data_IF_147703196742
#
_entry.id   IF_147703196742
#
_cell.length_a   1.000
_cell.length_b   1.000
_cell.length_c   1.000
_cell.angle_alpha   90.00
_cell.angle_beta   90.00
_cell.angle_gamma   90.00
#
_symmetry.space_group_name_H-M   'P 1'
#
loop_
_entity.id
_entity.type
_entity.pdbx_description
1 polymer ?
#
# COMPACT_ATOMS: atom_id res chain seq x y z
N UNK A 1 21.33 -6.10 7.40
CA UNK A 1 20.80 -5.18 8.48
C UNK A 1 19.13 -4.10 7.96
N UNK A 2 18.93 -4.00 8.96
CA UNK A 2 17.19 -3.39 8.66
C UNK A 2 17.62 -1.88 9.16
N UNK A 3 16.54 -1.02 8.18
CA UNK A 3 16.66 0.24 8.30
C UNK A 3 15.83 0.75 9.50
N UNK A 4 16.10 1.90 10.21
CA UNK A 4 14.85 2.47 11.00
C UNK A 4 13.85 2.92 9.85
N UNK A 5 14.04 3.33 8.66
CA UNK A 5 13.20 3.95 7.76
C UNK A 5 12.78 3.55 6.52
N UNK A 6 13.22 2.27 6.76
CA UNK A 6 12.64 1.09 5.43
C UNK A 6 13.32 0.88 4.68
N UNK A 7 14.75 1.38 4.29
CA UNK A 7 15.94 1.35 2.83
C UNK A 7 15.88 -0.06 2.20
N UNK A 8 15.85 -1.20 3.42
CA UNK A 8 15.88 -2.45 3.18
C UNK A 8 14.99 -2.60 2.09
N UNK A 9 13.83 -2.04 2.35
CA UNK A 9 12.35 -2.63 1.13
C UNK A 9 12.68 -2.04 -0.07
N UNK A 10 13.92 -0.96 -0.13
CA UNK A 10 14.33 -0.23 -1.28
C UNK A 10 14.65 -1.09 -2.94
N UNK A 11 13.48 -1.20 -3.81
CA UNK A 11 14.51 -2.35 -4.49
C UNK A 11 15.36 -1.01 -5.75
N UNK A 12 14.37 0.14 -6.51
CA UNK A 12 14.97 1.00 -7.17
C UNK A 12 14.18 2.46 -6.98
N UNK A 13 15.52 3.10 -7.52
CA UNK A 13 16.91 3.44 -7.10
C UNK A 13 17.02 2.78 -5.60
N UNK A 14 18.06 2.04 -5.67
CA UNK A 14 18.89 2.01 -4.32
C UNK A 14 19.23 2.91 -3.40
N UNK A 15 18.84 2.99 -2.13
CA UNK A 15 19.59 4.02 -1.55
C UNK A 15 18.17 5.41 -1.11
N UNK A 16 17.57 5.55 -1.70
CA UNK A 16 16.98 6.86 -1.73
C UNK A 16 15.33 6.21 -0.50
N UNK A 17 14.30 6.86 -0.53
CA UNK A 17 13.42 6.85 1.22
C UNK A 17 12.46 5.71 0.19
N UNK A 18 11.59 5.37 1.33
CA UNK A 18 10.65 4.29 0.52
C UNK A 18 9.96 5.50 -0.21
N UNK A 19 9.29 6.45 0.12
CA UNK A 19 8.65 7.30 -0.60
C UNK A 19 9.06 7.29 -1.65
N UNK A 20 10.20 8.21 -2.30
CA UNK A 20 11.28 8.53 -3.49
C UNK A 20 11.17 7.30 -4.72
N UNK A 21 11.76 5.83 -3.84
CA UNK A 21 11.52 4.96 -4.77
C UNK A 21 10.59 4.55 -5.65
N UNK A 22 11.26 3.77 -7.01
CA UNK A 22 10.25 3.97 -7.96
C UNK A 22 9.43 2.48 -7.36
N UNK A 23 10.18 1.36 -6.86
CA UNK A 23 9.73 0.32 -6.68
C UNK A 23 10.50 -0.33 -5.00
N UNK A 24 9.25 -0.92 -4.50
CA UNK A 24 9.34 -1.39 -3.30
C UNK A 24 9.58 -2.87 -3.29
N UNK A 25 10.53 -3.56 -2.69
CA UNK A 25 9.99 -4.80 -1.91
C UNK A 25 8.56 -5.41 -0.97
N UNK A 26 7.53 -5.55 -1.40
CA UNK A 26 6.41 -6.32 -0.58
C UNK A 26 6.05 -7.72 -0.48
N UNK A 27 7.77 -8.34 -0.49
CA UNK A 27 7.24 -9.13 0.22
C UNK A 27 6.63 -10.13 1.60
N UNK A 28 5.80 -10.68 1.81
CA UNK A 28 5.60 -10.85 3.12
C UNK A 28 6.54 -11.01 4.48
N UNK A 29 7.66 -11.77 4.32
CA UNK A 29 7.97 -11.73 5.39
C UNK A 29 8.60 -10.41 6.13
N UNK A 30 8.72 -10.60 7.33
CA UNK A 30 8.79 -9.19 8.08
C UNK A 30 10.75 -9.37 8.74
N UNK A 31 10.86 -7.82 8.68
CA UNK A 31 11.82 -7.83 9.45
C UNK A 31 11.68 -7.63 11.06
N UNK A 32 12.32 -7.67 11.64
CA UNK A 32 12.19 -7.57 13.46
C UNK A 32 12.39 -6.05 13.61
N UNK A 33 12.21 -5.27 12.95
CA UNK A 33 11.55 -3.69 13.34
C UNK A 33 10.40 -3.21 11.97
N UNK A 34 9.85 -4.63 11.75
CA UNK A 34 8.57 -3.96 11.01
C UNK A 34 7.08 -4.77 11.63
N UNK A 35 5.93 -4.15 11.23
CA UNK A 35 4.41 -4.73 11.69
C UNK A 35 3.61 -5.14 10.38
N UNK A 36 3.43 -6.34 9.99
CA UNK A 36 2.43 -6.89 8.89
C UNK A 36 1.33 -6.30 9.44
N UNK A 37 0.09 -5.75 8.26
CA UNK A 37 -1.16 -5.66 8.57
C UNK A 37 -1.64 -6.50 7.70
N UNK A 38 -2.61 -7.21 7.94
CA UNK A 38 -3.61 -7.72 7.11
C UNK A 38 -4.67 -6.78 6.62
N UNK A 39 -4.95 -6.18 5.32
CA UNK A 39 -5.59 -5.33 5.10
C UNK A 39 -6.99 -5.95 4.86
N UNK A 40 -7.91 -4.68 5.23
CA UNK A 40 -9.01 -4.60 4.90
C UNK A 40 -9.43 -4.12 3.83
N UNK A 41 -9.08 -2.54 3.61
CA UNK A 41 -9.61 -1.49 3.25
C UNK A 41 -8.49 -0.32 2.73
N UNK A 42 -8.52 -0.14 1.34
CA UNK A 42 -7.33 1.18 1.35
C UNK A 42 -8.31 2.30 1.19
N UNK A 43 -7.85 3.51 1.09
CA UNK A 43 -8.47 4.48 1.17
C UNK A 43 -7.87 5.77 -0.03
N UNK A 44 -7.88 5.01 -1.16
CA UNK A 44 -7.13 6.12 -1.98
C UNK A 44 -6.89 7.35 -1.56
N UNK A 45 -6.26 8.64 -2.05
CA UNK A 45 -6.10 10.00 -1.89
C UNK A 45 -7.05 10.40 -2.91
N UNK A 46 -7.47 11.41 -2.55
CA UNK A 46 -9.15 11.90 -3.75
C UNK A 46 -8.42 12.64 -4.96
N UNK A 47 -6.99 13.38 -5.38
CA UNK A 47 -6.66 13.47 -6.20
C UNK A 47 -6.21 12.31 -7.02
N UNK A 48 -5.62 11.28 -6.33
CA UNK A 48 -5.44 9.74 -7.22
C UNK A 48 -6.67 9.68 -7.76
N UNK A 49 -7.95 9.15 -6.88
CA UNK A 49 -8.72 8.28 -7.40
C UNK A 49 -9.50 9.42 -8.40
N UNK A 50 -10.07 10.58 -8.40
CA UNK A 50 -10.16 11.52 -9.27
C UNK A 50 -9.42 11.29 -10.91
N UNK A 51 -8.43 11.35 -10.56
CA UNK A 51 -7.40 11.33 -11.61
C UNK A 51 -7.66 10.25 -12.85
N UNK A 52 -7.45 9.15 -11.83
CA UNK A 52 -7.77 7.56 -12.22
C UNK A 52 -8.76 7.49 -13.28
N UNK A 53 -10.34 8.18 -12.46
CA UNK A 53 -11.53 7.69 -13.02
C UNK A 53 -11.48 8.88 -14.29
N UNK A 54 -11.57 10.00 -14.44
CA UNK A 54 -11.36 11.02 -15.16
C UNK A 54 -10.16 9.79 -16.26
N UNK A 55 -9.15 9.94 -16.24
CA UNK A 55 -8.72 8.88 -17.61
C UNK A 55 -9.06 7.82 -18.21
N UNK A 56 -9.91 7.40 -17.53
CA UNK A 56 -10.89 5.76 -17.98
C UNK A 56 -12.18 6.52 -18.37
N UNK A 57 -12.40 7.87 -18.00
CA UNK A 57 -14.11 8.01 -18.80
C UNK A 57 -15.07 7.62 -17.70
N UNK A 58 -14.91 6.82 -16.14
CA UNK A 58 -15.72 6.78 -15.46
C UNK A 58 -15.56 5.11 -15.75
N UNK A 59 -14.82 4.75 -16.42
CA UNK A 59 -14.72 2.87 -16.06
C UNK A 59 -14.33 2.71 -15.11
N UNK A 60 -14.98 1.80 -14.24
CA UNK A 60 -14.54 1.06 -12.67
C UNK A 60 -14.14 0.05 -12.74
N UNK A 61 -13.78 -0.98 -13.79
CA UNK A 61 -13.13 -1.80 -14.02
C UNK A 61 -11.47 -1.71 -14.49
N UNK A 62 -11.54 -0.71 -15.54
CA UNK A 62 -10.31 0.10 -15.61
C UNK A 62 -9.32 0.86 -14.35
N UNK A 63 -10.09 1.49 -13.78
CA UNK A 63 -9.62 1.95 -12.47
C UNK A 63 -9.18 0.87 -11.62
N UNK A 64 -9.94 -0.04 -11.55
CA UNK A 64 -9.48 -1.44 -10.68
C UNK A 64 -8.17 -1.69 -11.02
N UNK A 65 -8.59 -2.51 -12.74
CA UNK A 65 -6.95 -3.00 -13.66
C UNK A 65 -5.67 -1.81 -13.30
N UNK A 66 -5.98 -0.76 -13.55
CA UNK A 66 -4.66 0.24 -13.34
C UNK A 66 -4.25 0.43 -11.70
N UNK A 67 -5.22 0.39 -10.67
CA UNK A 67 -4.55 -0.08 -9.41
C UNK A 67 -3.91 -1.10 -9.27
N UNK A 68 -4.34 -1.94 -9.69
CA UNK A 68 -3.64 -3.55 -9.50
C UNK A 68 -2.39 -3.63 -9.72
N UNK A 69 -2.44 -2.95 -11.67
CA UNK A 69 -1.23 -2.98 -12.20
C UNK A 69 -0.06 -1.72 -11.27
N UNK A 70 -0.25 -0.45 -10.61
CA UNK A 70 0.76 0.11 -10.03
C UNK A 70 1.15 -0.53 -9.22
N UNK A 71 -0.16 -1.13 -7.75
CA UNK A 71 1.00 -1.70 -7.02
C UNK A 71 1.40 -3.09 -7.20
N UNK A 72 1.15 -3.66 -8.18
CA UNK A 72 1.99 -5.09 -8.74
C UNK A 72 3.27 -4.38 -9.30
N UNK A 73 3.44 -3.10 -10.00
CA UNK A 73 4.69 -3.27 -10.83
C UNK A 73 5.40 -1.69 -9.88
N UNK A 74 5.08 -1.62 -8.81
CA UNK A 74 5.61 -0.12 -7.76
C UNK A 74 6.06 -1.02 -6.45
N UNK A 75 5.20 -2.38 -6.02
CA UNK A 75 4.87 -3.16 -4.59
C UNK A 75 4.35 -2.04 -3.70
N UNK A 76 3.84 -0.78 -4.47
CA UNK A 76 3.12 0.08 -3.34
C UNK A 76 2.29 1.21 -3.91
N UNK A 77 1.47 1.17 -3.29
CA UNK A 77 0.20 2.43 -4.10
C UNK A 77 0.99 3.94 -4.14
N UNK A 78 1.48 4.37 -5.22
CA UNK A 78 1.74 5.75 -5.53
C UNK A 78 1.31 6.00 -7.14
N UNK A 79 0.15 6.49 -7.21
CA UNK A 79 -0.10 7.02 -8.86
C UNK A 79 1.11 7.89 -9.45
N UNK A 80 1.04 7.21 -10.61
CA UNK A 80 1.97 8.47 -11.41
C UNK A 80 2.11 9.37 -11.92
N UNK A 81 0.65 10.39 -11.57
CA UNK A 81 0.78 11.40 -12.12
C UNK A 81 0.40 12.47 -11.08
N UNK A 82 -0.28 11.81 -9.61
CA UNK A 82 -0.03 12.83 -8.94
C UNK A 82 0.73 12.51 -7.51
N UNK A 83 1.71 11.17 -7.87
CA UNK A 83 2.26 11.18 -6.87
C UNK A 83 1.77 10.89 -5.85
N UNK A 84 0.73 10.65 -5.26
CA UNK A 84 -0.16 10.34 -3.88
C UNK A 84 -0.62 8.76 -4.34
N UNK A 85 -1.17 8.39 -2.46
CA UNK A 85 -1.59 7.10 -2.34
C UNK A 85 -2.64 6.81 -2.26
N UNK A 86 -2.62 7.25 -0.40
CA UNK A 86 -3.86 7.51 0.15
C UNK A 86 -3.47 6.62 1.29
N UNK A 87 -4.32 6.21 2.25
CA UNK A 87 -4.45 5.24 3.69
C UNK A 87 -4.61 3.60 3.86
N UNK A 88 -4.37 2.99 4.51
CA UNK A 88 -5.14 1.67 4.63
C UNK A 88 -6.08 1.61 5.98
N UNK A 89 -7.06 0.64 6.33
CA UNK A 89 -7.27 0.54 7.25
C UNK A 89 -7.12 -1.30 7.22
N UNK A 90 -6.86 -1.96 8.42
CA UNK A 90 -6.36 -3.26 8.43
C UNK A 90 -6.46 -3.63 9.85
N UNK A 91 -6.17 -4.69 10.09
CA UNK A 91 -5.78 -5.44 11.46
C UNK A 91 -4.24 -5.95 11.57
N UNK A 92 -3.60 -5.66 12.32
CA UNK A 92 -2.02 -6.41 12.71
C UNK A 92 -2.42 -8.11 12.31
N UNK A 93 -1.82 -8.40 11.81
CA UNK A 93 -1.31 -9.67 11.86
C UNK A 93 0.01 -10.53 12.36
N UNK A 94 1.13 -9.88 12.18
CA UNK A 94 2.51 -10.11 12.55
C UNK A 94 3.01 -8.54 13.13
N UNK A 95 3.92 -8.47 14.19
CA UNK A 95 4.50 -7.33 14.53
C UNK A 95 6.15 -8.50 14.81
N UNK A 96 7.14 -7.53 14.58
CA UNK A 96 8.62 -7.55 15.01
C UNK A 96 8.76 -7.87 16.25
N UNK A 97 10.14 -8.89 16.80
CA UNK A 97 10.17 -8.65 17.99
C UNK A 97 10.72 -7.24 18.66
N UNK A 98 11.47 -6.33 18.00
CA UNK A 98 11.99 -5.49 18.30
C UNK A 98 11.18 -3.96 16.92
N UNK A 99 9.84 -4.24 17.43
CA UNK A 99 9.45 -3.14 16.56
C UNK A 99 9.15 -2.04 17.54
N UNK A 100 9.07 -0.73 17.13
CA UNK A 100 8.60 0.49 17.99
C UNK A 100 7.14 0.86 18.82
N UNK A 101 6.68 0.16 17.85
CA UNK A 101 5.52 0.71 17.65
C UNK A 101 4.19 0.27 18.79
N UNK A 102 4.70 -0.62 19.38
CA UNK A 102 4.11 -1.52 20.62
C UNK A 102 2.70 -2.27 20.12
N UNK A 103 2.42 -2.39 18.92
CA UNK A 103 1.30 -2.96 18.38
C UNK A 103 1.10 -4.59 18.44
N UNK A 104 -0.39 -5.37 18.58
CA UNK A 104 0.31 -6.44 19.24
C UNK A 104 -0.81 -7.32 18.19
N UNK A 105 -0.95 -8.30 18.19
CA UNK A 105 -1.52 -9.53 16.76
C UNK A 105 -2.95 -9.20 17.28
N UNK A 106 -3.73 -9.09 16.13
CA UNK A 106 -5.67 -8.49 16.69
C UNK A 106 -6.00 -7.16 16.48
N UNK A 107 -4.78 -6.29 16.85
CA UNK A 107 -4.80 -4.65 16.94
C UNK A 107 -5.40 -4.03 15.77
N UNK A 108 -6.65 -3.30 15.52
CA UNK A 108 -7.37 -2.71 14.38
C UNK A 108 -6.54 -1.50 14.29
N UNK A 109 -5.87 -1.60 13.26
CA UNK A 109 -5.42 -0.31 13.45
C UNK A 109 -5.79 0.79 11.52
N UNK A 110 -5.87 2.00 11.58
CA UNK A 110 -6.19 3.15 10.61
C UNK A 110 -4.43 3.91 10.48
N UNK A 111 -3.84 3.71 9.47
CA UNK A 111 -2.67 4.45 9.66
C UNK A 111 -2.77 5.96 9.11
N UNK A 112 -1.92 6.02 9.37
CA UNK A 112 -1.67 8.28 9.14
C UNK A 112 -0.89 8.38 8.04
N UNK A 113 0.27 7.16 7.77
CA UNK A 113 1.44 6.91 6.94
C UNK A 113 0.92 6.23 5.15
N UNK A 114 1.63 7.29 4.70
CA UNK A 114 0.88 7.22 3.13
C UNK A 114 1.47 5.96 2.33
N UNK A 115 0.67 5.12 1.45
CA UNK A 115 0.63 4.63 0.64
C UNK A 115 1.73 4.28 0.05
N UNK A 116 2.17 5.41 -0.48
CA UNK A 116 3.14 5.90 -1.38
C UNK A 116 4.70 5.43 -0.66
N UNK A 117 4.48 4.95 0.59
CA UNK A 117 5.92 4.34 0.90
C UNK A 117 5.56 3.43 2.01
N UNK A 118 4.64 2.68 1.96
CA UNK A 118 4.07 1.32 2.38
C UNK A 118 4.09 0.32 1.42
N UNK A 119 5.02 -0.54 1.85
CA UNK A 119 4.92 -2.24 0.83
C UNK A 119 3.19 -2.57 0.88
N UNK A 120 3.13 -2.70 -0.22
CA UNK A 120 1.75 -3.24 -0.31
C UNK A 120 1.53 -4.39 -1.36
N UNK A 121 1.04 -5.29 -1.37
CA UNK A 121 0.51 -6.58 -2.51
C UNK A 121 -0.96 -6.84 -1.46
N UNK A 122 -1.64 -6.81 -2.81
CA UNK A 122 -3.08 -6.92 -2.84
C UNK A 122 -3.55 -8.31 -3.85
N UNK A 123 -4.42 -9.42 -2.94
CA UNK A 123 -4.34 -10.89 -2.97
C UNK A 123 -5.62 -11.46 -3.80
N UNK A 124 -6.73 -10.23 -3.23
CA UNK A 124 -8.23 -10.44 -4.32
C UNK A 124 -8.77 -9.89 -5.22
N UNK A 125 -7.65 -9.72 -5.95
CA UNK A 125 -8.10 -8.91 -7.17
C UNK A 125 -8.59 -7.60 -7.14
N UNK A 126 -8.61 -6.90 -6.06
CA UNK A 126 -10.04 -6.68 -5.66
C UNK A 126 -11.46 -6.33 -6.13
N UNK A 127 -11.90 -7.55 -6.14
CA UNK A 127 -12.85 -8.66 -6.71
C UNK A 127 -14.49 -8.22 -6.07
N UNK A 128 -14.37 -7.33 -4.48
CA UNK A 128 -15.08 -6.51 -3.84
C UNK A 128 -15.30 -5.37 -4.50
N UNK A 129 -14.86 -4.36 -5.08
CA UNK A 129 -14.77 -2.72 -5.78
C UNK A 129 -14.83 -2.35 -6.93
N UNK A 130 -16.05 -1.92 -7.20
CA UNK A 130 -16.33 -1.97 -8.37
C UNK A 130 -15.90 0.01 -9.72
N UNK A 131 -14.84 -0.07 -8.75
CA UNK A 131 -13.99 0.80 -9.07
C UNK A 131 -14.29 2.61 -9.10
N UNK A 132 -15.58 2.57 -8.22
CA UNK A 132 -16.56 4.17 -8.31
C UNK A 132 -16.25 5.17 -6.87
N UNK A 133 -15.33 4.61 -6.47
CA UNK A 133 -15.00 5.08 -4.72
C UNK A 133 -13.67 5.47 -4.41
N UNK A 134 -12.72 6.12 -3.55
CA UNK A 134 -11.58 5.85 -3.36
C UNK A 134 -11.70 5.00 -1.91
N UNK A 135 -12.63 3.88 -1.33
CA UNK A 135 -13.04 3.05 -1.26
C UNK A 135 -12.87 1.97 -1.51
N UNK A 136 -11.52 0.86 -1.41
CA UNK A 136 -11.03 0.01 -1.77
C UNK A 136 -11.49 -1.37 -0.75
N UNK A 137 -12.57 -2.25 -0.76
CA UNK A 137 -12.72 -2.89 0.02
C UNK A 137 -11.09 -4.19 -0.71
N UNK A 138 -10.67 -4.29 0.22
CA UNK A 138 -9.54 -5.26 -0.59
C UNK A 138 -8.81 -6.87 0.56
N UNK A 139 -8.64 -7.90 0.29
CA UNK A 139 -7.58 -8.55 0.87
C UNK A 139 -6.16 -8.83 0.56
N UNK A 140 -5.06 -8.39 1.46
CA UNK A 140 -3.81 -8.06 0.85
C UNK A 140 -2.76 -8.11 2.28
N UNK A 141 -2.00 -7.70 1.93
CA UNK A 141 -1.20 -7.25 3.28
C UNK A 141 -0.20 -5.94 3.16
N UNK A 142 0.49 -5.53 4.19
CA UNK A 142 1.20 -4.29 4.07
C UNK A 142 2.12 -4.39 5.23
#
# INVERSE_FOLDING_TARGET
MTSPVGLHRVVEPAGVLPQAAWRLDASAPIAPNEVRIRVERLNLDAASFRQLWQKHGGDGEKVRAEVLEIVATRGKMQNPVTGSGGMLIGTVEEAGRRSPLGLRVGDRVATLVSLTLTPLAITDGLARWDGRSEQVPCDGYA
#
